data_IF_132459764512
#
_entry.id   IF_132459764512
#
_cell.length_a   1.000
_cell.length_b   1.000
_cell.length_c   1.000
_cell.angle_alpha   90.00
_cell.angle_beta   90.00
_cell.angle_gamma   90.00
#
_symmetry.space_group_name_H-M   'P 1'
#
loop_
_entity.id
_entity.type
_entity.pdbx_description
1 polymer ?
#
# COMPACT_ATOMS: atom_id res chain seq x y z
N UNK A 1 7.11 -15.06 -14.70
CA UNK A 1 6.14 -16.05 -14.78
C UNK A 1 4.38 -15.71 -14.88
N UNK A 2 3.84 -15.21 -13.73
CA UNK A 2 2.59 -14.31 -13.89
C UNK A 2 2.05 -13.42 -14.83
N UNK A 3 3.39 -12.25 -15.36
CA UNK A 3 2.91 -11.39 -16.06
C UNK A 3 3.08 -12.05 -17.98
N UNK A 4 3.86 -13.20 -17.58
CA UNK A 4 4.14 -14.37 -18.93
C UNK A 4 2.88 -14.94 -19.59
N UNK A 5 1.67 -15.17 -18.46
CA UNK A 5 0.90 -15.87 -18.03
C UNK A 5 -0.42 -15.53 -18.51
N UNK A 6 -0.32 -13.90 -18.26
CA UNK A 6 -1.41 -12.98 -18.56
C UNK A 6 -1.19 -12.19 -19.76
N UNK A 7 0.53 -12.45 -20.63
CA UNK A 7 0.69 -11.75 -21.96
C UNK A 7 0.10 -13.05 -22.78
N UNK A 8 0.74 -14.31 -22.52
CA UNK A 8 0.17 -15.15 -23.37
C UNK A 8 -1.27 -15.61 -23.48
N UNK A 9 -2.34 -15.22 -22.59
CA UNK A 9 -3.43 -15.13 -22.64
C UNK A 9 -4.39 -13.85 -23.67
N UNK A 10 -3.79 -12.57 -23.32
CA UNK A 10 -4.01 -11.60 -24.33
C UNK A 10 -3.60 -12.07 -25.57
N UNK A 11 -2.82 -12.40 -26.05
CA UNK A 11 -2.80 -12.59 -27.74
C UNK A 11 -3.34 -13.66 -27.93
N UNK A 12 -4.01 -14.79 -27.22
CA UNK A 12 -4.68 -15.84 -27.44
C UNK A 12 -6.07 -15.40 -27.30
N UNK A 13 -6.05 -14.24 -27.04
CA UNK A 13 -7.43 -13.46 -26.52
C UNK A 13 -8.60 -14.36 -25.70
N UNK A 14 -7.90 -14.92 -24.83
CA UNK A 14 -8.41 -15.83 -23.55
C UNK A 14 -9.11 -14.59 -22.66
N UNK A 15 -10.55 -14.48 -22.10
CA UNK A 15 -10.89 -13.80 -21.20
C UNK A 15 -10.39 -13.76 -19.86
N UNK A 16 -9.77 -12.64 -19.60
CA UNK A 16 -9.00 -12.43 -18.07
C UNK A 16 -9.75 -12.03 -17.00
N UNK A 17 -9.61 -12.70 -16.12
CA UNK A 17 -10.42 -12.52 -15.06
C UNK A 17 -10.18 -11.13 -13.89
N UNK A 18 -11.14 -10.26 -13.20
CA UNK A 18 -10.91 -9.49 -12.46
C UNK A 18 -9.56 -9.33 -11.59
N UNK A 19 -9.62 -10.33 -10.75
CA UNK A 19 -8.14 -10.90 -10.15
C UNK A 19 -6.94 -11.01 -10.59
N UNK A 20 -6.83 -11.33 -11.75
CA UNK A 20 -5.88 -11.07 -12.59
C UNK A 20 -5.30 -9.31 -13.17
N UNK A 21 -6.16 -9.06 -13.39
CA UNK A 21 -6.29 -7.60 -13.99
C UNK A 21 -5.50 -6.45 -12.98
N UNK A 22 -6.41 -6.98 -11.65
CA UNK A 22 -6.00 -6.59 -10.40
C UNK A 22 -4.49 -6.40 -9.28
N UNK A 23 -4.35 -7.27 -9.87
CA UNK A 23 -2.97 -8.47 -9.35
C UNK A 23 -1.83 -7.79 -10.45
N UNK A 24 -2.59 -7.58 -11.48
CA UNK A 24 -0.96 -6.87 -12.39
C UNK A 24 -1.30 -5.57 -12.07
N UNK A 25 -2.16 -4.74 -11.99
CA UNK A 25 -2.07 -3.24 -11.52
C UNK A 25 -1.00 -3.14 -10.49
N UNK A 26 -1.75 -4.06 -9.68
CA UNK A 26 -0.61 -3.66 -7.94
C UNK A 26 0.86 -4.57 -8.32
N UNK A 27 1.06 -5.31 -9.20
CA UNK A 27 2.83 -5.37 -9.56
C UNK A 27 3.51 -4.02 -10.55
N UNK A 28 2.43 -3.90 -10.72
CA UNK A 28 3.12 -2.46 -11.76
C UNK A 28 3.41 -1.15 -11.17
N UNK A 29 2.66 -1.46 -10.06
CA UNK A 29 2.45 0.01 -8.65
C UNK A 29 3.89 -0.65 -7.65
N UNK A 30 3.85 -1.90 -7.50
CA UNK A 30 4.97 -2.51 -6.70
C UNK A 30 6.53 -1.95 -7.34
N UNK A 31 6.51 -2.46 -8.88
CA UNK A 31 7.35 -2.19 -9.64
C UNK A 31 7.91 -0.45 -9.52
N UNK A 32 6.86 0.12 -9.81
CA UNK A 32 7.47 1.92 -9.63
C UNK A 32 7.84 2.23 -8.56
N UNK A 33 7.02 1.85 -7.68
CA UNK A 33 7.48 1.64 -6.17
C UNK A 33 9.12 1.15 -5.59
N UNK A 34 9.27 0.14 -6.20
CA UNK A 34 11.05 -0.23 -6.11
C UNK A 34 11.52 -0.02 -7.02
N UNK A 35 11.24 0.77 -8.12
CA UNK A 35 12.25 1.64 -9.31
C UNK A 35 12.56 3.21 -8.20
N UNK A 36 11.31 3.43 -7.88
CA UNK A 36 11.65 4.73 -6.74
C UNK A 36 12.94 4.83 -5.47
N UNK A 37 12.41 3.59 -5.22
CA UNK A 37 13.10 2.87 -4.01
C UNK A 37 15.23 2.33 -4.10
N UNK A 38 14.80 2.65 -5.84
CA UNK A 38 16.33 1.36 -5.92
C UNK A 38 17.55 2.38 -5.40
N UNK A 39 17.40 3.99 -4.87
CA UNK A 39 18.44 4.26 -4.93
C UNK A 39 18.71 4.03 -2.97
N UNK A 40 18.30 3.40 -2.16
CA UNK A 40 17.92 4.00 -0.88
C UNK A 40 19.38 2.49 -0.52
N UNK A 41 20.31 3.40 0.59
CA UNK A 41 21.18 2.57 1.13
C UNK A 41 20.70 1.83 1.78
N UNK A 42 21.03 -0.04 1.72
CA UNK A 42 20.75 -0.76 1.90
C UNK A 42 22.36 -1.45 2.93
N UNK A 43 22.13 -1.29 4.31
CA UNK A 43 23.04 -1.63 5.47
C UNK A 43 23.65 -0.41 6.09
N UNK A 44 23.13 -0.20 7.16
CA UNK A 44 23.87 0.98 8.37
C UNK A 44 25.05 0.37 8.65
N UNK A 45 26.20 -0.02 7.76
CA UNK A 45 27.01 -0.51 8.21
C UNK A 45 28.31 0.02 9.52
N UNK A 46 27.73 1.76 9.80
CA UNK A 46 28.07 2.15 10.98
C UNK A 46 27.28 2.50 11.88
N UNK A 47 27.11 2.34 12.97
CA UNK A 47 26.74 2.84 13.90
C UNK A 47 27.12 4.32 14.56
N UNK A 48 26.13 5.08 14.64
CA UNK A 48 26.21 6.62 15.15
C UNK A 48 26.82 6.53 16.50
N UNK A 49 27.56 6.72 16.66
CA UNK A 49 27.72 7.11 18.49
C UNK A 49 27.37 8.34 18.76
N UNK A 50 26.06 8.31 19.52
CA UNK A 50 26.11 9.77 20.14
C UNK A 50 26.87 10.05 21.35
N UNK A 51 27.66 10.78 21.32
CA UNK A 51 28.28 11.10 22.87
C UNK A 51 27.44 11.65 23.61
N UNK A 52 27.27 11.50 24.88
CA UNK A 52 26.20 11.85 26.10
C UNK A 52 27.31 13.17 26.57
N UNK A 53 26.90 13.83 26.25
CA UNK A 53 27.12 15.01 27.13
C UNK A 53 27.26 14.89 28.64
N UNK A 54 28.67 15.13 28.91
CA UNK A 54 29.35 14.98 30.37
C UNK A 54 27.91 15.51 31.21
N UNK A 55 27.88 14.52 32.25
CA UNK A 55 26.39 14.78 32.93
C UNK A 55 27.75 15.24 34.54
N UNK A 56 26.78 17.25 34.59
CA UNK A 56 27.67 17.40 35.46
C UNK A 56 27.48 17.13 36.81
N UNK A 57 28.58 16.53 37.52
CA UNK A 57 29.36 15.79 38.68
C UNK A 57 28.77 16.93 40.02
N UNK A 58 27.52 17.43 40.29
CA UNK A 58 26.81 17.86 41.75
C UNK A 58 25.52 18.31 41.84
N UNK A 59 24.71 17.82 40.49
CA UNK A 59 22.92 17.71 40.88
C UNK A 59 22.35 16.52 41.15
N UNK A 60 22.61 16.11 42.82
CA UNK A 60 21.90 15.38 43.62
C UNK A 60 20.16 16.26 43.60
N UNK A 61 19.44 15.62 43.08
CA UNK A 61 17.83 16.27 43.53
C UNK A 61 17.07 16.82 42.59
N UNK A 62 17.61 17.16 41.84
CA UNK A 62 15.92 17.43 40.23
C UNK A 62 16.27 16.33 38.96
N UNK A 63 15.76 15.35 38.96
CA UNK A 63 15.58 14.61 37.63
C UNK A 63 14.83 15.58 36.79
N UNK A 64 15.41 16.32 36.01
CA UNK A 64 15.02 17.11 35.01
C UNK A 64 15.16 16.25 33.50
N UNK A 65 14.35 15.35 34.01
CA UNK A 65 13.60 14.12 32.58
C UNK A 65 13.38 14.95 31.35
N UNK A 66 13.95 15.60 30.44
CA UNK A 66 13.04 16.26 29.33
C UNK A 66 11.70 15.76 29.22
N UNK A 67 11.18 16.70 28.30
CA UNK A 67 9.74 16.61 28.07
C UNK A 67 9.78 15.26 27.03
N UNK A 68 10.14 14.62 26.88
CA UNK A 68 10.14 13.11 26.27
C UNK A 68 9.34 12.18 26.58
N UNK A 69 8.36 11.64 25.51
CA UNK A 69 7.10 10.84 25.89
C UNK A 69 7.39 9.46 25.46
N UNK A 70 8.19 9.01 26.25
CA UNK A 70 8.32 7.36 26.39
C UNK A 70 7.79 6.76 26.56
N UNK A 71 6.62 6.63 25.20
CA UNK A 71 5.96 5.28 24.77
C UNK A 71 7.02 4.19 24.28
N UNK A 72 7.34 3.32 25.19
CA UNK A 72 7.60 2.12 25.14
C UNK A 72 8.61 1.64 24.27
N UNK A 73 9.60 2.30 24.92
CA UNK A 73 11.20 2.21 24.46
C UNK A 73 11.73 2.29 22.73
N UNK A 74 11.13 3.23 22.33
CA UNK A 74 11.15 4.35 21.04
C UNK A 74 11.10 5.73 21.14
N UNK A 75 12.67 6.02 20.84
CA UNK A 75 12.59 7.67 21.62
C UNK A 75 11.74 8.55 20.03
N UNK A 76 10.54 8.78 20.08
CA UNK A 76 9.80 9.40 19.17
C UNK A 76 10.60 10.98 19.43
N UNK A 77 11.53 11.57 18.61
CA UNK A 77 11.01 13.12 19.17
C UNK A 77 10.15 14.19 18.99
N UNK A 78 10.09 14.94 19.46
CA UNK A 78 8.38 15.68 20.11
C UNK A 78 8.67 16.67 19.13
N UNK A 79 9.69 17.05 18.62
CA UNK A 79 9.95 17.89 16.81
C UNK A 79 10.26 17.18 15.66
N UNK A 80 9.58 15.84 15.45
CA UNK A 80 9.42 14.65 14.69
C UNK A 80 8.82 15.94 13.46
N UNK A 81 9.35 16.20 12.75
CA UNK A 81 8.56 17.01 11.60
C UNK A 81 8.34 16.12 10.44
N UNK A 82 6.76 15.68 10.34
CA UNK A 82 6.62 14.77 9.35
C UNK A 82 7.41 14.99 7.75
N UNK A 83 8.38 14.08 7.43
CA UNK A 83 9.28 14.05 6.45
C UNK A 83 8.68 14.19 4.67
N UNK A 84 8.78 15.16 4.30
CA UNK A 84 8.44 15.59 3.28
C UNK A 84 8.50 14.89 2.10
N UNK A 85 8.25 13.68 2.48
CA UNK A 85 7.86 12.04 1.32
C UNK A 85 6.58 11.86 1.78
N UNK A 86 5.66 12.89 2.76
CA UNK A 86 4.33 12.03 3.15
C UNK A 86 3.26 12.71 1.82
N UNK A 87 3.69 13.65 1.15
CA UNK A 87 3.25 13.67 0.14
C UNK A 87 3.25 12.97 -1.42
N UNK A 88 4.66 11.93 -1.08
CA UNK A 88 5.24 11.01 -2.65
C UNK A 88 4.12 9.44 -2.08
N UNK A 89 4.08 9.35 -0.54
CA UNK A 89 3.59 7.92 0.17
C UNK A 89 1.66 7.96 0.01
N UNK A 90 1.40 9.76 -0.09
CA UNK A 90 -0.30 9.38 -0.10
C UNK A 90 -0.35 9.16 -2.02
N UNK A 91 0.53 9.98 -2.48
CA UNK A 91 0.41 10.05 -4.20
C UNK A 91 -0.09 7.72 -4.74
N UNK A 92 1.44 7.27 -3.59
CA UNK A 92 1.14 6.22 -4.20
C UNK A 92 0.52 5.05 -3.74
N UNK A 93 0.17 5.88 -2.89
CA UNK A 93 -1.07 4.87 -2.16
C UNK A 93 -2.65 5.38 -2.76
N UNK A 94 -2.93 6.51 -3.56
CA UNK A 94 -3.92 7.04 -4.55
C UNK A 94 -3.94 6.05 -5.57
N UNK A 95 -2.36 6.23 -6.36
CA UNK A 95 -2.85 5.28 -7.21
C UNK A 95 -2.72 3.83 -7.32
N UNK A 96 -2.75 3.28 -6.11
CA UNK A 96 -3.09 2.02 -5.96
C UNK A 96 -4.74 1.85 -5.88
N UNK A 97 -5.15 2.77 -5.43
CA UNK A 97 -6.88 3.29 -4.92
C UNK A 97 -7.38 3.28 -6.54
N UNK A 98 -6.86 4.12 -7.61
CA UNK A 98 -7.50 4.46 -8.49
C UNK A 98 -7.71 3.60 -9.69
N UNK A 99 -6.67 2.17 -9.40
CA UNK A 99 -6.74 0.63 -10.04
C UNK A 99 -7.92 0.22 -9.89
N UNK A 100 -9.06 0.19 -8.52
CA UNK A 100 -10.24 -0.49 -8.33
C UNK A 100 -11.58 0.62 -9.47
N UNK A 101 -10.96 1.62 -9.34
CA UNK A 101 -12.10 2.55 -10.39
C UNK A 101 -11.86 2.08 -11.58
N UNK A 102 -11.16 1.14 -12.64
CA UNK A 102 -11.24 0.63 -13.76
C UNK A 102 -12.12 -0.65 -13.66
N UNK A 103 -12.38 -1.23 -12.61
CA UNK A 103 -14.20 -1.94 -12.83
C UNK A 103 -15.37 -0.90 -12.01
N UNK A 104 -15.37 0.17 -12.35
CA UNK A 104 -16.58 0.81 -12.30
C UNK A 104 -17.72 0.88 -12.99
N UNK A 105 -17.77 -0.34 -14.14
CA UNK A 105 -18.62 -0.97 -14.90
C UNK A 105 -18.82 -1.88 -14.93
N UNK A 106 -18.14 -2.77 -13.72
CA UNK A 106 -18.59 -4.23 -13.84
C UNK A 106 -19.71 -4.95 -13.46
N UNK A 107 -20.00 -5.61 -14.26
CA UNK A 107 -21.26 -6.28 -13.66
C UNK A 107 -21.60 -6.75 -12.16
N UNK A 108 -22.22 -6.13 -11.28
CA UNK A 108 -22.37 -6.66 -10.20
C UNK A 108 -23.72 -7.37 -9.93
N UNK A 109 -23.94 -8.57 -9.09
CA UNK A 109 -25.15 -9.37 -8.42
C UNK A 109 -26.36 -8.41 -8.25
N UNK A 110 -25.50 -7.73 -7.22
CA UNK A 110 -26.80 -6.77 -6.83
C UNK A 110 -26.23 -5.34 -6.79
N UNK A 111 -26.93 -4.52 -6.41
CA UNK A 111 -26.95 -2.58 -6.39
C UNK A 111 -26.17 -2.31 -5.20
N UNK A 112 -26.42 -3.24 -3.78
CA UNK A 112 -25.67 -3.02 -2.90
C UNK A 112 -24.36 -2.99 -2.89
N UNK A 113 -23.89 -4.03 -4.01
CA UNK A 113 -22.64 -4.61 -3.91
C UNK A 113 -21.80 -3.55 -5.15
N UNK A 114 -22.22 -3.22 -6.17
CA UNK A 114 -21.90 -2.25 -6.96
C UNK A 114 -21.62 -0.64 -6.74
N UNK A 115 -23.00 -0.41 -5.32
CA UNK A 115 -23.07 0.96 -4.60
C UNK A 115 -21.54 1.11 -3.73
N UNK A 116 -21.36 0.08 -3.14
CA UNK A 116 -20.34 -0.84 -1.84
C UNK A 116 -18.76 -0.44 -2.87
N UNK A 117 -18.96 -1.26 -3.83
CA UNK A 117 -17.37 -1.42 -4.45
C UNK A 117 -17.43 0.23 -5.09
N UNK A 118 -18.39 1.24 -5.68
CA UNK A 118 -18.13 2.57 -6.25
C UNK A 118 -17.40 3.47 -4.68
N UNK A 119 -18.42 3.05 -3.75
CA UNK A 119 -18.17 4.25 -2.87
C UNK A 119 -16.50 3.80 -1.96
N UNK A 120 -16.25 2.27 -1.76
CA UNK A 120 -14.96 1.98 -1.42
C UNK A 120 -13.69 2.38 -2.40
N UNK A 121 -13.79 2.38 -3.68
CA UNK A 121 -12.82 2.10 -4.43
C UNK A 121 -12.63 4.10 -4.82
N UNK A 122 -13.76 5.03 -4.27
CA UNK A 122 -13.24 6.31 -4.07
C UNK A 122 -12.69 6.63 -3.11
N UNK A 123 -13.16 5.99 -1.76
CA UNK A 123 -12.20 6.34 -0.61
C UNK A 123 -11.23 5.85 -0.64
N UNK A 124 -10.86 4.74 -0.99
CA UNK A 124 -9.52 4.52 -1.16
C UNK A 124 -8.65 5.07 -1.88
N UNK A 125 -9.02 5.83 -3.18
CA UNK A 125 -8.24 6.75 -3.99
C UNK A 125 -8.02 7.80 -2.84
N UNK A 126 -9.04 8.80 -2.29
CA UNK A 126 -9.07 10.08 -2.35
C UNK A 126 -8.44 9.93 -0.52
N UNK A 127 -8.41 9.18 0.27
CA UNK A 127 -7.98 9.11 1.72
C UNK A 127 -6.78 9.02 1.66
N UNK A 128 -5.98 8.85 0.96
CA UNK A 128 -4.53 8.74 1.58
C UNK A 128 -4.13 9.94 1.12
N UNK A 129 -4.36 10.50 0.06
CA UNK A 129 -3.92 12.08 -0.24
C UNK A 129 -4.61 12.92 0.75
N UNK A 130 -5.78 12.86 1.17
CA UNK A 130 -6.52 13.76 1.84
C UNK A 130 -5.87 13.46 3.44
N UNK A 131 -5.59 12.65 3.97
CA UNK A 131 -4.97 12.60 5.03
C UNK A 131 -3.06 12.94 5.10
N UNK A 132 -2.58 12.76 3.26
CA UNK A 132 -1.38 13.11 3.46
C UNK A 132 -1.00 14.65 3.66
N UNK A 133 -2.19 15.85 3.24
CA UNK A 133 -2.44 17.06 2.97
C UNK A 133 -2.81 17.41 4.59
N UNK A 134 -3.89 17.00 5.51
CA UNK A 134 -4.23 16.86 6.17
C UNK A 134 -3.18 16.98 7.63
N UNK A 135 -1.53 16.22 7.52
CA UNK A 135 -0.86 15.64 8.23
C UNK A 135 0.05 16.81 8.34
N UNK A 136 0.09 17.83 7.68
CA UNK A 136 1.00 19.36 7.57
C UNK A 136 0.34 19.97 8.71
N UNK A 137 -0.92 19.84 9.33
CA UNK A 137 -1.46 21.20 9.99
C UNK A 137 -1.96 20.14 11.55
N UNK A 138 -1.14 18.71 11.55
CA UNK A 138 -1.60 18.18 12.92
C UNK A 138 -0.01 18.06 13.66
N UNK A 139 -0.30 19.51 14.47
CA UNK A 139 0.87 19.37 15.22
C UNK A 139 1.02 18.19 16.20
N UNK A 140 0.21 17.64 16.94
CA UNK A 140 0.48 16.45 17.74
C UNK A 140 1.05 15.12 17.39
N UNK A 141 1.99 14.95 17.36
CA UNK A 141 2.56 13.38 16.48
C UNK A 141 1.24 12.17 17.25
N UNK A 142 0.97 11.84 18.38
CA UNK A 142 0.19 10.95 18.52
C UNK A 142 -1.34 10.77 17.91
N UNK A 143 -1.69 12.46 17.82
CA UNK A 143 -3.26 12.39 17.09
C UNK A 143 -2.63 11.81 15.31
N UNK A 144 -1.72 12.31 14.42
CA UNK A 144 -1.07 11.26 13.89
C UNK A 144 -1.28 10.16 13.48
N UNK A 145 -0.51 9.62 14.68
CA UNK A 145 -0.59 8.09 14.54
C UNK A 145 -1.51 7.57 14.57
N UNK A 146 -2.99 8.16 16.02
CA UNK A 146 -3.86 7.57 15.69
C UNK A 146 -5.09 7.71 14.28
N UNK A 147 -4.95 8.90 13.30
CA UNK A 147 -5.39 8.77 12.82
C UNK A 147 -4.72 7.99 11.53
N UNK A 148 -3.32 8.31 11.11
CA UNK A 148 -2.88 6.88 10.04
C UNK A 148 -3.26 5.33 10.48
N UNK A 149 -3.37 5.29 11.88
CA UNK A 149 -3.93 3.87 12.25
C UNK A 149 -5.18 3.42 12.25
N UNK A 150 -6.01 4.67 12.46
CA UNK A 150 -7.47 4.51 11.85
C UNK A 150 -7.80 4.46 10.35
N UNK A 151 -6.99 4.92 9.16
CA UNK A 151 -6.96 5.16 8.25
C UNK A 151 -6.70 3.55 7.59
N UNK A 152 -5.61 3.47 7.87
CA UNK A 152 -4.90 1.85 7.96
C UNK A 152 -6.32 0.65 8.25
N UNK A 153 -6.30 0.74 9.77
CA UNK A 153 -7.79 0.01 9.72
C UNK A 153 -9.05 -0.14 8.63
N UNK A 154 -9.55 1.15 8.47
CA UNK A 154 -10.82 1.20 7.48
C UNK A 154 -10.31 0.40 6.34
N UNK A 155 -8.69 0.79 5.89
CA UNK A 155 -8.12 0.72 4.22
C UNK A 155 -8.61 -0.87 4.41
N UNK A 156 -7.73 -1.73 5.38
CA UNK A 156 -7.90 -3.17 5.61
C UNK A 156 -8.94 -3.82 5.04
N UNK A 157 -10.08 -3.10 5.84
CA UNK A 157 -11.72 -3.80 5.92
C UNK A 157 -12.02 -3.64 4.38
N UNK A 158 -11.60 -2.41 3.70
CA UNK A 158 -12.25 -2.15 2.24
C UNK A 158 -11.61 -3.18 1.25
N UNK A 159 -10.27 -3.36 1.88
CA UNK A 159 -9.15 -4.09 1.05
C UNK A 159 -9.73 -5.36 0.94
N UNK A 160 -10.08 -5.78 2.41
CA UNK A 160 -11.12 -7.35 2.48
C UNK A 160 -12.08 -7.57 1.94
N UNK A 161 -12.60 -6.70 2.10
CA UNK A 161 -14.52 -6.25 1.17
C UNK A 161 -13.89 -6.39 -0.19
N UNK A 162 -13.16 -5.55 -0.97
CA UNK A 162 -12.49 -5.90 -2.55
C UNK A 162 -12.32 -7.19 -3.19
N UNK A 163 -11.62 -7.62 -2.21
CA UNK A 163 -11.31 -9.23 -2.04
C UNK A 163 -12.19 -10.03 -2.56
N UNK A 164 -13.12 -10.01 -1.58
CA UNK A 164 -14.05 -10.97 -1.60
C UNK A 164 -15.09 -10.97 -2.69
N UNK A 165 -15.37 -9.33 -2.73
CA UNK A 165 -16.41 -9.36 -4.50
C UNK A 165 -14.78 -9.78 -5.52
N UNK A 166 -14.19 -9.83 -5.58
CA UNK A 166 -13.07 -10.40 -6.89
C UNK A 166 -13.15 -12.01 -6.61
N UNK A 167 -13.99 -12.68 -5.73
CA UNK A 167 -13.28 -13.94 -5.21
C UNK A 167 -14.74 -14.40 -5.58
N UNK A 168 -15.91 -13.90 -5.19
CA UNK A 168 -17.31 -13.81 -5.70
C UNK A 168 -17.39 -13.64 -7.18
N UNK A 169 -16.84 -12.91 -7.73
CA UNK A 169 -16.89 -12.25 -9.64
C UNK A 169 -16.25 -13.69 -10.37
N UNK A 170 -15.28 -14.95 -9.58
CA UNK A 170 -14.91 -15.56 -10.33
C UNK A 170 -15.85 -16.62 -10.52
N UNK A 171 -16.81 -16.69 -10.02
CA UNK A 171 -18.17 -17.74 -9.69
C UNK A 171 -18.97 -17.52 -11.06
N UNK A 172 -18.90 -16.28 -11.34
CA UNK A 172 -19.60 -15.97 -12.71
C UNK A 172 -18.91 -16.31 -13.76
N UNK A 173 -17.34 -16.31 -13.71
CA UNK A 173 -16.74 -16.46 -14.85
C UNK A 173 -17.03 -17.43 -16.43
N UNK A 174 -16.44 -16.84 -17.26
CA UNK A 174 -17.15 -17.80 -18.38
C UNK A 174 -15.66 -19.30 -18.51
N UNK A 175 -16.25 -20.38 -19.65
CA UNK A 175 -15.38 -21.49 -19.05
C UNK A 175 -14.00 -21.35 -20.18
N UNK A 176 -13.79 -20.03 -20.63
CA UNK A 176 -12.34 -19.91 -21.58
C UNK A 176 -11.71 -18.89 -20.29
N UNK A 177 -11.99 -18.85 -19.70
CA UNK A 177 -10.96 -18.92 -18.57
C UNK A 177 -10.25 -19.78 -17.70
N UNK A 178 -10.55 -21.01 -17.75
CA UNK A 178 -10.38 -21.68 -17.18
C UNK A 178 -9.01 -22.90 -18.80
N UNK A 179 -8.77 -22.24 -19.72
CA UNK A 179 -8.34 -22.18 -20.22
C UNK A 179 -6.83 -22.17 -20.09
N UNK A 180 -5.76 -22.95 -20.56
CA UNK A 180 -4.49 -22.82 -20.23
C UNK A 180 -3.67 -22.30 -20.96
N UNK A 181 -2.54 -21.52 -21.18
CA UNK A 181 -1.55 -21.02 -22.28
C UNK A 181 -0.95 -22.21 -22.60
N UNK A 182 -0.54 -22.96 -23.97
CA UNK A 182 0.25 -24.39 -24.34
C UNK A 182 1.24 -23.38 -24.58
N UNK A 183 2.32 -23.32 -23.45
CA UNK A 183 3.78 -22.94 -23.71
C UNK A 183 4.68 -23.79 -24.45
N UNK A 184 4.17 -24.93 -24.71
CA UNK A 184 5.11 -25.75 -25.37
C UNK A 184 4.35 -26.18 -27.03
N UNK A 185 3.80 -25.03 -27.24
CA UNK A 185 3.61 -24.93 -28.55
C UNK A 185 4.81 -23.87 -29.48
N UNK A 186 5.19 -23.36 -28.28
CA UNK A 186 5.94 -22.27 -28.64
C UNK A 186 7.45 -22.35 -28.38
N UNK A 187 7.98 -22.91 -27.29
CA UNK A 187 9.16 -23.27 -27.14
C UNK A 187 9.65 -24.48 -27.90
N UNK A 188 10.31 -24.64 -28.78
CA UNK A 188 11.30 -25.64 -29.47
C UNK A 188 11.43 -26.06 -28.54
N UNK A 189 11.42 -27.63 -28.48
CA UNK A 189 11.91 -28.64 -27.52
C UNK A 189 13.92 -28.89 -27.58
N UNK A 190 14.24 -29.04 -26.24
CA UNK A 190 15.42 -28.67 -26.27
C UNK A 190 15.47 -30.31 -25.98
N UNK A 191 15.64 -31.58 -27.03
CA UNK A 191 16.24 -32.50 -27.31
C UNK A 191 17.68 -32.55 -27.04
#
# INVERSE_FOLDING_TARGET
>A
WFIAQLLGRVVQKFPITTLELFNLGTVVCAMLTYAFWWEKPFDIECPIIVDEPERPAGTEGDSVVPDELYIDGLLVDKNYKIPSNALVSGILGSLLGALHIVAWNFAFPTEVERMTWRVGSVLYAVAPLVFSAASFWIEKYWVCVALVSVTVVVQLLVRAFTLIEMLVGLRSVSKGVFKIVEWSEYFPYFV
#
